data_IF_897305290139
#
_entry.id   IF_897305290139
#
_cell.length_a   1.000
_cell.length_b   1.000
_cell.length_c   1.000
_cell.angle_alpha   90.00
_cell.angle_beta   90.00
_cell.angle_gamma   90.00
#
_symmetry.space_group_name_H-M   'P 1'
#
loop_
_entity.id
_entity.type
_entity.pdbx_description
1 polymer ?
#
# COMPACT_ATOMS: atom_id res chain seq x y z
N UNK A 1 9.33 -10.80 7.56
CA UNK A 1 9.43 -9.50 6.65
C UNK A 1 8.09 -8.93 6.16
N UNK A 2 8.64 -7.84 6.65
CA UNK A 2 7.13 -6.83 6.58
C UNK A 2 6.98 -7.13 4.76
N UNK A 3 5.66 -6.67 4.64
CA UNK A 3 4.99 -6.34 3.34
C UNK A 3 3.91 -5.17 2.78
N UNK A 4 3.94 -4.94 1.78
CA UNK A 4 2.41 -4.10 1.32
C UNK A 4 1.90 -4.09 0.06
N UNK A 5 0.77 -4.63 -0.12
CA UNK A 5 -0.25 -4.21 -1.14
C UNK A 5 -1.01 -2.90 -1.68
N UNK A 6 -1.01 -2.31 -2.19
CA UNK A 6 -1.15 -1.03 -2.54
C UNK A 6 -1.83 -0.81 -3.71
N UNK A 7 -3.06 -0.78 -3.54
CA UNK A 7 -4.06 -1.15 -4.67
C UNK A 7 -4.26 0.76 -5.28
N UNK A 8 -4.35 0.94 -6.60
CA UNK A 8 -4.85 1.85 -7.00
C UNK A 8 -3.90 3.16 -6.92
N UNK A 9 -2.72 2.77 -6.23
CA UNK A 9 -1.81 3.77 -5.96
C UNK A 9 -1.97 5.54 -6.67
N UNK A 10 -1.46 6.01 -5.96
CA UNK A 10 -1.71 7.64 -6.09
C UNK A 10 -2.87 7.94 -6.64
N UNK A 11 -3.77 7.56 -6.90
CA UNK A 11 -5.49 7.83 -6.64
C UNK A 11 -5.83 7.85 -5.25
N UNK A 12 -6.80 9.26 -5.31
CA UNK A 12 -8.11 9.09 -4.48
C UNK A 12 -9.02 7.78 -3.69
N UNK A 13 -9.15 7.02 -4.46
CA UNK A 13 -9.36 5.60 -3.82
C UNK A 13 -8.37 4.32 -3.55
N UNK A 14 -6.85 4.80 -3.65
CA UNK A 14 -5.88 4.00 -2.69
C UNK A 14 -6.37 3.49 -1.69
N UNK A 15 -6.00 2.08 -1.61
CA UNK A 15 -5.95 1.00 -0.51
C UNK A 15 -4.62 0.87 -0.63
N UNK A 16 -4.36 0.54 1.24
CA UNK A 16 -3.19 -0.16 1.28
C UNK A 16 -3.31 -1.35 2.65
N UNK A 17 -2.75 -2.37 2.27
CA UNK A 17 -2.77 -3.14 3.35
C UNK A 17 -1.62 -4.36 3.72
N UNK A 18 -1.22 -3.91 4.74
CA UNK A 18 -0.18 -3.94 5.81
C UNK A 18 -0.04 -5.35 5.86
N UNK A 19 0.99 -5.81 5.35
CA UNK A 19 1.02 -7.32 5.59
C UNK A 19 2.14 -8.09 5.67
N UNK A 20 2.60 -9.35 5.59
CA UNK A 20 4.04 -10.11 5.98
C UNK A 20 4.70 -10.25 5.27
N UNK A 21 5.66 -11.08 4.36
CA UNK A 21 5.41 -12.54 3.75
C UNK A 21 4.91 -13.73 4.09
N UNK A 22 4.54 -13.85 4.96
CA UNK A 22 4.40 -15.35 5.61
C UNK A 22 2.76 -15.21 5.07
N UNK A 23 1.89 -14.34 5.22
CA UNK A 23 0.57 -13.71 5.02
C UNK A 23 0.15 -13.73 3.67
N UNK A 24 0.89 -12.69 2.90
CA UNK A 24 1.15 -12.05 1.94
C UNK A 24 -0.31 -12.83 1.04
N UNK A 25 0.01 -14.26 0.62
CA UNK A 25 -1.13 -15.01 -0.37
C UNK A 25 -2.12 -14.85 0.11
N UNK A 26 -2.88 -15.02 1.55
CA UNK A 26 -3.71 -15.26 2.01
C UNK A 26 -4.72 -13.40 2.00
N UNK A 27 -3.78 -12.56 2.01
CA UNK A 27 -4.27 -10.90 2.09
C UNK A 27 -4.31 -10.45 1.00
N UNK A 28 -3.62 -10.90 -0.17
CA UNK A 28 -3.91 -10.77 -1.57
C UNK A 28 -4.91 -10.89 -2.05
N UNK A 29 -5.37 -11.97 -1.93
CA UNK A 29 -6.84 -12.07 -1.99
C UNK A 29 -7.88 -10.98 -2.19
N UNK A 30 -8.05 -10.34 -1.21
CA UNK A 30 -8.68 -8.96 -1.09
C UNK A 30 -8.49 -7.82 -1.82
N UNK A 31 -6.84 -7.82 -2.12
CA UNK A 31 -6.43 -6.97 -2.76
C UNK A 31 -7.32 -6.18 -4.17
N UNK A 32 -7.53 -4.75 -4.21
CA UNK A 32 -7.93 -4.52 -5.58
C UNK A 32 -6.93 -4.41 -6.90
N UNK A 33 -7.37 -4.66 -7.80
CA UNK A 33 -6.64 -4.69 -9.18
C UNK A 33 -6.22 -3.66 -9.54
N UNK A 34 -5.70 -2.58 -10.56
CA UNK A 34 -4.26 -2.83 -10.45
C UNK A 34 -3.55 -2.38 -8.53
N UNK A 35 -2.46 -3.40 -8.24
CA UNK A 35 -1.84 -3.55 -7.35
C UNK A 35 -0.11 -3.46 -7.40
N UNK A 36 0.26 -2.72 -6.36
CA UNK A 36 2.21 -2.77 -6.52
C UNK A 36 2.20 -3.65 -4.86
N UNK A 37 3.38 -4.55 -4.78
CA UNK A 37 3.59 -4.93 -3.95
C UNK A 37 5.04 -4.27 -3.50
N UNK A 38 5.18 -4.42 -2.16
CA UNK A 38 6.72 -3.97 -1.69
C UNK A 38 6.59 -4.52 -0.56
N UNK A 39 8.03 -4.68 -0.43
CA UNK A 39 8.80 -5.55 0.50
C UNK A 39 9.73 -5.25 1.42
N UNK A 40 9.89 -5.41 2.52
CA UNK A 40 11.29 -5.08 3.61
C UNK A 40 10.86 -4.19 4.47
N UNK A 41 11.87 -3.67 5.31
CA UNK A 41 11.39 -2.61 6.62
C UNK A 41 11.12 -1.46 6.11
N UNK A 42 10.63 -0.85 4.96
CA UNK A 42 10.37 0.76 4.35
C UNK A 42 8.94 0.49 4.81
N UNK A 43 8.13 -0.79 4.41
CA UNK A 43 6.64 -1.00 4.73
C UNK A 43 7.11 -0.42 6.10
N UNK A 44 7.25 -0.46 7.19
CA UNK A 44 7.44 0.28 8.95
C UNK A 44 7.32 1.65 8.51
N UNK A 45 7.78 2.51 7.48
CA UNK A 45 7.24 3.46 7.77
C UNK A 45 6.38 4.62 7.41
N UNK A 46 5.95 5.32 7.83
CA UNK A 46 4.88 6.59 7.59
C UNK A 46 4.86 6.87 6.09
N UNK A 47 5.57 6.31 5.46
CA UNK A 47 5.71 6.64 3.44
C UNK A 47 4.54 6.04 3.20
N UNK A 48 4.35 4.82 3.38
CA UNK A 48 3.12 4.22 2.96
C UNK A 48 1.79 5.22 3.31
N UNK A 49 1.66 6.82 3.67
CA UNK A 49 0.37 7.04 4.03
C UNK A 49 -0.33 7.91 2.67
N UNK A 50 -1.93 8.22 3.19
CA UNK A 50 -2.94 8.78 2.27
C UNK A 50 -2.25 10.46 1.93
N UNK A 51 -1.38 11.03 2.52
CA UNK A 51 -1.22 12.59 2.86
C UNK A 51 -0.21 12.70 1.56
N UNK A 52 0.45 11.96 0.71
CA UNK A 52 1.16 12.18 -0.48
C UNK A 52 -0.31 12.77 -1.44
N UNK A 53 -1.32 12.58 -1.33
CA UNK A 53 -2.71 12.81 -2.31
C UNK A 53 -3.12 13.82 -1.44
N UNK A 54 -3.21 14.18 -0.28
CA UNK A 54 -3.39 15.88 0.49
C UNK A 54 -2.84 16.85 -0.50
N UNK A 55 -1.61 17.02 -0.08
CA UNK A 55 -0.74 17.86 -0.56
C UNK A 55 -0.70 17.96 -2.12
N UNK A 56 -1.37 17.15 -3.17
CA UNK A 56 -1.24 17.20 -4.33
C UNK A 56 -2.48 17.87 -4.69
N UNK A 57 -3.64 18.09 -3.78
CA UNK A 57 -4.63 18.60 -4.16
C UNK A 57 -4.83 20.40 -3.80
N UNK A 58 -3.90 20.51 -3.03
CA UNK A 58 -3.62 21.88 -2.66
C UNK A 58 -2.56 23.12 -3.62
N UNK A 59 -2.71 22.24 -4.39
CA UNK A 59 -1.54 22.57 -5.98
C UNK A 59 -2.22 22.86 -7.16
#
# INVERSE_FOLDING_TARGET
MPAAIISKASLPKQKIIITTLKNLTADSQNAERPALLVFGEVVKKSVISNEYLEIRNEV
#
